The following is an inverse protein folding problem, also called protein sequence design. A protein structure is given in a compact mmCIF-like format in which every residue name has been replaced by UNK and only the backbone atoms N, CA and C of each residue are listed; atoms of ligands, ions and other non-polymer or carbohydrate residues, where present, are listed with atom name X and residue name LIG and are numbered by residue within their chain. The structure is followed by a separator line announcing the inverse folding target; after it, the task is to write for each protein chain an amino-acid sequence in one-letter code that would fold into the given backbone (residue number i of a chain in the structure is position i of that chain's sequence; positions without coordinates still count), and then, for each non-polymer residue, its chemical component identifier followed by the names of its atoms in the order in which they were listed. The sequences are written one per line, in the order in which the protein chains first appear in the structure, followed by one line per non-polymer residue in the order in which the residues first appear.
data_IF_418252494688
#
_entry.id   IF_418252494688
#
_cell.length_a   1.000
_cell.length_b   1.000
_cell.length_c   1.000
_cell.angle_alpha   90.00
_cell.angle_beta   90.00
_cell.angle_gamma   90.00
#
_symmetry.space_group_name_H-M   'P 1'
#
loop_
_entity.id
_entity.type
_entity.pdbx_description
1 polymer ?
#
# COMPACT_ATOMS: atom_id res chain seq x y z
N UNK A 1 4.27 14.28 6.17
CA UNK A 1 3.25 13.72 5.65
C UNK A 1 3.01 12.45 4.63
N UNK A 2 2.32 11.73 5.16
CA UNK A 2 2.57 10.26 3.94
C UNK A 2 1.90 11.10 2.53
N UNK A 3 3.12 10.06 1.43
CA UNK A 3 2.57 10.33 0.21
C UNK A 3 1.33 10.21 -0.22
N UNK A 4 0.66 9.98 -1.34
CA UNK A 4 -1.16 9.75 -1.78
C UNK A 4 -0.80 8.21 -2.08
N UNK A 5 0.09 7.86 -2.29
CA UNK A 5 0.62 6.30 -2.68
C UNK A 5 0.09 5.42 -1.26
N UNK A 6 0.35 5.93 -0.21
CA UNK A 6 0.53 5.92 1.03
C UNK A 6 -0.77 5.55 1.84
N UNK A 7 -1.53 6.78 1.22
CA UNK A 7 -2.99 7.02 1.70
C UNK A 7 -4.06 6.00 1.29
N UNK A 8 -3.29 5.81 0.12
CA UNK A 8 -4.01 5.32 -0.71
C UNK A 8 -3.68 3.46 -0.43
N UNK A 9 -2.90 3.00 -0.10
CA UNK A 9 -2.77 1.87 0.25
C UNK A 9 -3.99 1.89 1.61
N UNK A 10 -3.42 2.54 2.25
CA UNK A 10 -4.47 2.40 3.48
C UNK A 10 -5.60 1.96 3.49
N UNK A 11 -6.35 2.98 2.38
CA UNK A 11 -7.54 3.38 2.21
C UNK A 11 -8.19 1.75 1.47
N UNK A 12 -7.41 1.07 0.34
CA UNK A 12 -7.28 -0.26 -0.12
C UNK A 12 -7.19 -1.05 0.61
N UNK A 13 -6.77 -1.28 2.45
CA UNK A 13 -6.58 -2.14 3.01
C UNK A 13 -5.22 -2.63 2.72
N UNK A 14 -4.28 -2.44 2.02
CA UNK A 14 -3.31 -2.72 1.43
C UNK A 14 -2.34 -2.79 2.86
N UNK A 15 -2.52 -2.24 3.38
CA UNK A 15 -1.59 -1.72 4.89
C UNK A 15 -2.22 -1.92 6.06
N UNK A 16 -2.02 -1.63 7.24
CA UNK A 16 -2.65 -1.67 8.53
C UNK A 16 -2.73 -0.23 8.93
N UNK A 17 -3.56 0.45 9.62
CA UNK A 17 -3.29 1.85 10.61
C UNK A 17 -1.97 1.82 10.87
N UNK A 18 -1.39 1.01 12.52
CA UNK A 18 -0.48 0.44 12.68
C UNK A 18 0.61 0.52 12.01
N UNK A 19 0.83 0.31 10.47
CA UNK A 19 2.03 0.11 9.46
C UNK A 19 1.92 1.33 9.32
N UNK A 20 0.69 2.41 9.00
CA UNK A 20 1.07 3.46 8.72
C UNK A 20 1.29 4.49 10.01
N UNK A 21 1.04 4.47 11.03
CA UNK A 21 1.52 5.40 11.93
C UNK A 21 2.87 5.51 12.34
N UNK A 22 3.61 3.68 12.22
CA UNK A 22 4.41 3.07 12.58
C UNK A 22 6.25 3.22 11.82
N UNK A 23 5.56 3.19 10.54
CA UNK A 23 6.74 3.21 9.37
C UNK A 23 6.98 4.53 8.97
N UNK A 24 8.32 5.45 8.50
CA UNK A 24 8.33 6.15 8.27
C UNK A 24 8.05 6.60 7.03
N UNK A 25 7.87 7.99 6.50
CA UNK A 25 6.97 8.21 5.21
C UNK A 25 7.73 7.79 3.96
N UNK A 26 9.06 7.73 4.02
CA UNK A 26 9.94 7.17 2.63
C UNK A 26 9.94 5.84 2.60
N UNK A 27 9.66 4.85 3.73
CA UNK A 27 9.43 3.97 3.71
C UNK A 27 8.45 2.68 3.40
N UNK A 28 7.27 3.87 4.41
CA UNK A 28 6.04 3.47 3.80
C UNK A 28 5.24 3.53 2.04
N UNK A 29 6.22 4.89 1.89
CA UNK A 29 5.86 5.03 0.46
C UNK A 29 5.99 3.65 -0.23
N UNK A 30 7.21 3.30 -0.35
CA UNK A 30 7.46 2.02 -0.81
C UNK A 30 7.29 1.14 -0.38
N UNK A 31 6.75 0.92 0.51
CA UNK A 31 6.07 -0.02 0.95
C UNK A 31 4.55 -0.32 0.73
N UNK A 32 3.94 0.66 0.43
CA UNK A 32 2.66 1.03 -0.44
C UNK A 32 2.40 0.81 -1.81
N UNK A 33 3.68 1.14 -2.27
CA UNK A 33 3.67 1.06 -3.92
C UNK A 33 3.84 -0.70 -4.17
N UNK A 34 4.70 -1.24 -3.36
CA UNK A 34 4.89 -2.30 -3.30
C UNK A 34 3.45 -3.78 -2.96
N UNK A 35 2.42 -3.03 -2.22
CA UNK A 35 1.62 -3.51 -2.67
C UNK A 35 0.38 -3.09 -3.27
N UNK A 36 0.56 -2.00 -3.61
CA UNK A 36 -0.02 -1.64 -4.85
C UNK A 36 -0.04 -2.32 -6.33
N UNK A 37 1.27 -2.76 -6.59
CA UNK A 37 1.86 -3.78 -7.35
C UNK A 37 1.32 -4.80 -7.67
N UNK A 38 1.40 -5.37 -6.24
CA UNK A 38 1.03 -6.99 -6.27
C UNK A 38 -0.53 -6.78 -6.09
N UNK A 39 -0.94 -6.35 -5.82
CA UNK A 39 -2.39 -6.24 -6.03
C UNK A 39 -3.19 -6.09 -7.29
N UNK A 40 -2.32 -5.06 -7.89
CA UNK A 40 -2.65 -4.85 -9.17
C UNK A 40 -2.35 -6.45 -10.03
N UNK A 41 -1.69 -6.96 -9.59
CA UNK A 41 -1.06 -8.39 -10.42
C UNK A 41 -1.99 -9.41 -10.00
N UNK A 42 -2.20 -9.37 -8.48
CA UNK A 42 -2.91 -10.86 -8.15
C UNK A 42 -4.34 -10.35 -8.96
N UNK A 43 -4.76 -9.41 -8.84
CA UNK A 43 -6.25 -8.96 -9.31
C UNK A 43 -6.53 -9.32 -10.66
N UNK A 44 -5.30 -9.36 -11.58
CA UNK A 44 -5.22 -9.97 -12.94
C UNK A 44 -5.31 -11.20 -13.04
N UNK A 45 -4.36 -12.22 -11.78
CA UNK A 45 -4.19 -13.16 -11.60
C UNK A 45 -5.29 -14.23 -11.15
N UNK A 46 -6.17 -13.27 -10.17
CA UNK A 46 -7.42 -14.01 -9.95
C UNK A 46 -8.17 -14.13 -10.55
N UNK A 47 -8.64 -12.71 -11.83
CA UNK A 47 -9.28 -13.27 -12.87
C UNK A 47 -9.59 -14.74 -12.90
N UNK A 48 -9.42 -15.09 -13.43
CA UNK A 48 -9.84 -16.49 -13.93
C UNK A 48 -10.36 -17.30 -13.09
#
# INVERSE_FOLDING_TARGET
MPSKVAQKALKEKLITQKQYDRLPAPLLDKVALHKIALKKKEKKTKKK
#
